data_IF_304245161401
#
_entry.id   IF_304245161401
#
_cell.length_a   1.000
_cell.length_b   1.000
_cell.length_c   1.000
_cell.angle_alpha   90.00
_cell.angle_beta   90.00
_cell.angle_gamma   90.00
#
_symmetry.space_group_name_H-M   'P 1'
#
loop_
_entity.id
_entity.type
_entity.pdbx_description
1 polymer ?
#
# COMPACT_ATOMS: atom_id res chain seq x y z
N UNK A 1 17.26 36.85 -40.86
CA UNK A 1 16.63 38.07 -40.40
C UNK A 1 15.30 37.67 -39.97
N UNK A 2 14.19 37.62 -40.69
CA UNK A 2 12.85 37.04 -40.37
C UNK A 2 12.84 35.42 -39.56
N UNK A 3 13.32 34.42 -40.11
CA UNK A 3 13.32 32.97 -39.13
C UNK A 3 14.48 33.26 -38.08
N UNK A 4 15.08 34.15 -37.96
CA UNK A 4 16.17 34.05 -36.41
C UNK A 4 15.52 34.89 -35.60
N UNK A 5 14.29 35.65 -36.00
CA UNK A 5 12.89 36.26 -34.97
C UNK A 5 12.26 35.56 -34.38
N UNK A 6 11.64 34.73 -35.29
CA UNK A 6 10.54 33.65 -35.12
C UNK A 6 11.39 32.52 -34.05
N UNK A 7 12.27 32.05 -34.47
CA UNK A 7 12.81 31.01 -33.39
C UNK A 7 13.77 31.54 -31.94
N UNK A 8 13.88 32.55 -32.38
CA UNK A 8 13.95 33.49 -30.97
C UNK A 8 12.75 33.43 -29.94
N UNK A 9 11.81 33.91 -30.54
CA UNK A 9 10.31 34.08 -30.54
C UNK A 9 9.60 32.32 -30.03
N UNK A 10 10.21 31.52 -30.32
CA UNK A 10 9.63 30.36 -30.00
C UNK A 10 10.13 29.96 -28.91
N UNK A 11 11.83 29.98 -29.25
CA UNK A 11 12.78 29.36 -27.57
C UNK A 11 12.36 30.13 -26.56
N UNK A 12 11.82 31.48 -26.23
CA UNK A 12 11.54 31.70 -25.30
C UNK A 12 10.14 31.59 -24.66
N UNK A 13 8.83 31.19 -25.60
CA UNK A 13 7.96 30.49 -25.38
C UNK A 13 8.16 29.56 -25.02
N UNK A 14 8.72 28.85 -25.01
CA UNK A 14 8.98 27.17 -24.62
C UNK A 14 9.79 27.68 -23.54
N UNK A 15 10.84 29.04 -23.07
CA UNK A 15 10.89 28.83 -21.61
C UNK A 15 10.19 29.32 -20.42
N UNK A 16 9.32 30.08 -20.96
CA UNK A 16 7.94 30.79 -20.33
C UNK A 16 7.39 29.62 -20.09
N UNK A 17 6.65 28.19 -21.09
CA UNK A 17 6.47 27.01 -20.55
C UNK A 17 6.88 26.58 -19.61
N UNK A 18 8.05 26.09 -19.30
CA UNK A 18 9.20 25.34 -18.81
C UNK A 18 9.27 25.94 -17.27
N UNK A 19 9.04 27.69 -17.38
CA UNK A 19 9.11 28.46 -16.02
C UNK A 19 7.59 27.90 -15.48
N UNK A 20 6.68 27.76 -16.37
CA UNK A 20 5.35 27.37 -15.54
C UNK A 20 5.16 26.00 -15.25
N UNK A 21 5.92 25.50 -15.69
CA UNK A 21 5.84 23.48 -15.39
C UNK A 21 6.62 23.77 -13.86
N UNK A 22 7.62 24.06 -14.06
CA UNK A 22 8.56 24.02 -13.06
C UNK A 22 7.76 24.69 -11.57
N UNK A 23 7.55 25.97 -11.77
CA UNK A 23 6.25 26.29 -10.20
C UNK A 23 5.47 25.42 -10.42
N UNK A 24 4.62 24.80 -11.42
CA UNK A 24 3.67 24.13 -10.60
C UNK A 24 4.09 22.95 -10.02
N UNK A 25 5.34 22.04 -10.09
CA UNK A 25 5.97 20.82 -9.83
C UNK A 25 6.55 21.42 -8.83
N UNK A 26 6.87 22.70 -8.01
CA UNK A 26 7.35 23.13 -7.05
C UNK A 26 6.31 23.50 -6.08
N UNK A 27 4.93 23.89 -6.46
CA UNK A 27 4.23 24.04 -5.72
C UNK A 27 3.05 22.36 -5.19
N UNK A 28 2.99 21.79 -6.62
CA UNK A 28 2.50 20.06 -5.73
C UNK A 28 3.54 19.88 -4.56
N UNK A 29 4.60 19.93 -4.76
CA UNK A 29 5.72 19.32 -4.29
C UNK A 29 5.54 20.15 -2.42
N UNK A 30 5.86 21.14 -2.70
CA UNK A 30 5.23 21.83 -1.22
C UNK A 30 3.76 21.15 -0.75
N UNK A 31 2.78 20.98 -1.57
CA UNK A 31 1.62 20.57 -0.78
C UNK A 31 2.19 19.33 -0.39
N UNK A 32 2.34 18.12 -1.26
CA UNK A 32 2.77 16.77 -0.66
C UNK A 32 3.52 17.05 0.16
N UNK A 33 4.68 17.81 0.86
CA UNK A 33 5.45 17.78 1.61
C UNK A 33 4.67 18.20 3.32
N UNK A 34 3.30 19.56 2.31
CA UNK A 34 2.94 19.65 3.94
C UNK A 34 1.53 19.01 4.70
N UNK A 35 1.21 17.95 3.56
CA UNK A 35 0.49 17.14 3.21
C UNK A 35 0.59 15.93 4.61
N UNK A 36 1.87 15.60 4.00
CA UNK A 36 2.93 14.76 5.10
C UNK A 36 2.91 15.16 6.09
N UNK A 37 3.26 16.03 6.31
CA UNK A 37 3.93 16.68 7.76
C UNK A 37 2.19 17.17 8.52
N UNK A 38 0.95 17.14 8.18
CA UNK A 38 -0.02 17.18 8.69
C UNK A 38 -0.28 15.95 9.14
N UNK A 39 -0.27 15.03 8.19
CA UNK A 39 -0.01 13.67 8.87
C UNK A 39 0.85 13.05 9.87
N UNK A 40 1.43 13.57 9.46
CA UNK A 40 2.94 13.07 10.57
C UNK A 40 2.47 13.47 12.45
N UNK A 41 1.59 14.99 12.36
CA UNK A 41 1.24 15.39 13.63
C UNK A 41 -0.23 15.08 14.01
N UNK A 42 -0.57 14.26 13.28
CA UNK A 42 -2.05 14.11 13.49
C UNK A 42 -2.49 12.86 14.58
N UNK A 43 -3.62 12.77 15.22
CA UNK A 43 -3.44 12.03 16.35
C UNK A 43 -3.55 10.49 15.85
N UNK A 44 -4.21 10.38 14.74
CA UNK A 44 -4.31 9.41 14.00
C UNK A 44 -2.92 8.44 13.86
N UNK A 45 -2.18 9.40 13.15
CA UNK A 45 -0.74 8.55 13.28
C UNK A 45 0.07 8.39 15.14
N UNK A 46 -0.14 9.06 15.94
CA UNK A 46 0.19 8.50 17.15
C UNK A 46 -0.21 7.77 17.43
N UNK A 47 -1.61 7.26 16.93
CA UNK A 47 -2.27 5.56 17.65
C UNK A 47 -1.41 4.63 17.37
N UNK A 48 -0.47 3.67 18.04
CA UNK A 48 -0.27 2.14 18.16
C UNK A 48 -1.69 1.24 17.90
N UNK A 49 -1.47 0.57 16.55
CA UNK A 49 -2.16 -0.29 16.17
C UNK A 49 -2.55 -1.41 16.70
N UNK A 50 -3.08 -1.74 18.23
CA UNK A 50 -2.90 -2.71 18.90
C UNK A 50 -3.36 -3.63 18.04
N UNK A 51 -3.75 -4.54 18.21
CA UNK A 51 -4.52 -5.99 17.13
C UNK A 51 -5.56 -5.69 18.41
N UNK A 52 -6.66 -5.69 18.37
CA UNK A 52 -7.77 -5.67 18.97
C UNK A 52 -8.59 -6.79 18.97
N UNK A 53 -9.01 -7.71 20.02
CA UNK A 53 -9.45 -8.93 20.64
C UNK A 53 -10.39 -8.97 19.57
N UNK A 54 -10.39 -10.16 18.90
CA UNK A 54 -11.22 -11.06 17.47
C UNK A 54 -12.67 -10.76 18.14
N UNK A 55 -12.95 -11.15 19.43
CA UNK A 55 -14.14 -11.33 20.44
C UNK A 55 -14.91 -9.08 20.13
N UNK A 56 -14.30 -8.12 19.94
CA UNK A 56 -14.78 -7.29 19.84
C UNK A 56 -14.73 -6.30 18.52
N UNK A 57 -14.06 -7.37 17.47
CA UNK A 57 -14.54 -7.14 16.16
C UNK A 57 -16.38 -7.12 15.51
N UNK A 58 -16.83 -6.14 14.82
CA UNK A 58 -17.79 -6.19 14.64
C UNK A 58 -17.81 -6.98 13.33
N UNK A 59 -17.05 -7.31 12.82
CA UNK A 59 -17.02 -7.80 11.38
C UNK A 59 -16.02 -9.27 11.11
N UNK A 60 -16.18 -10.12 11.09
CA UNK A 60 -15.70 -11.25 11.38
C UNK A 60 -15.42 -12.25 9.85
N UNK A 61 -14.51 -13.17 9.77
CA UNK A 61 -13.82 -13.42 8.30
C UNK A 61 -13.98 -14.82 8.89
N UNK A 62 -14.58 -15.77 7.90
CA UNK A 62 -14.12 -17.37 8.07
C UNK A 62 -13.01 -17.81 8.50
N UNK A 63 -12.97 -19.23 9.34
CA UNK A 63 -11.75 -19.33 10.09
C UNK A 63 -10.56 -19.76 8.62
N UNK A 64 -11.21 -20.23 7.46
CA UNK A 64 -10.47 -20.84 6.53
C UNK A 64 -9.60 -19.78 5.88
N UNK A 65 -10.31 -18.40 5.42
CA UNK A 65 -9.95 -17.25 4.95
C UNK A 65 -8.94 -16.76 6.16
N UNK A 66 -9.12 -16.59 7.05
CA UNK A 66 -7.67 -15.75 8.21
C UNK A 66 -6.48 -17.10 7.90
N UNK A 67 -6.99 -18.37 7.98
CA UNK A 67 -5.94 -19.36 8.01
C UNK A 67 -5.28 -19.48 6.57
N UNK A 68 -5.61 -18.58 6.06
CA UNK A 68 -4.90 -18.83 4.21
C UNK A 68 -4.34 -17.98 4.31
N UNK A 69 -5.00 -16.18 4.90
CA UNK A 69 -4.12 -15.25 4.63
C UNK A 69 -2.61 -15.20 5.77
N UNK A 70 -3.00 -16.02 6.71
CA UNK A 70 -2.12 -16.05 7.86
C UNK A 70 -0.78 -17.15 7.59
N UNK A 71 -0.92 -17.67 6.42
CA UNK A 71 -0.17 -18.71 5.46
C UNK A 71 0.53 -17.65 3.99
N UNK A 72 -0.34 -17.06 3.79
CA UNK A 72 0.09 -15.60 2.80
C UNK A 72 0.96 -14.94 3.38
N UNK A 73 1.09 -14.53 4.56
CA UNK A 73 1.87 -13.03 5.40
C UNK A 73 2.90 -13.95 5.88
N UNK A 74 2.95 -15.13 5.84
CA UNK A 74 4.13 -16.37 6.68
C UNK A 74 4.22 -15.59 7.94
N UNK A 75 3.35 -15.08 8.72
CA UNK A 75 3.46 -15.15 10.45
C UNK A 75 2.75 -16.43 11.28
N UNK A 76 3.97 -16.86 11.50
CA UNK A 76 3.95 -17.62 11.95
C UNK A 76 3.44 -17.72 13.09
N UNK A 77 3.19 -16.90 13.82
CA UNK A 77 2.72 -16.95 15.54
C UNK A 77 1.35 -17.20 15.37
N UNK A 78 0.86 -16.48 14.78
CA UNK A 78 -0.88 -16.47 14.12
C UNK A 78 -0.97 -17.74 13.87
N UNK A 79 -0.13 -18.55 12.95
CA UNK A 79 -0.69 -19.45 12.13
C UNK A 79 -0.77 -20.62 13.28
N UNK A 80 0.42 -20.63 13.99
CA UNK A 80 0.17 -21.99 15.36
C UNK A 80 -0.56 -21.56 16.77
N UNK A 81 -1.09 -20.52 16.78
CA UNK A 81 -2.45 -20.14 17.26
C UNK A 81 -3.64 -20.45 16.67
N UNK A 82 -3.67 -20.10 15.51
CA UNK A 82 -4.95 -21.01 14.71
C UNK A 82 -4.63 -22.17 14.70
N UNK A 83 -3.89 -23.45 14.36
CA UNK A 83 -3.30 -24.59 14.75
C UNK A 83 -3.84 -24.96 15.89
N UNK A 84 -2.98 -24.14 17.20
CA UNK A 84 -3.89 -24.66 18.22
C UNK A 84 -5.48 -24.39 18.39
N UNK A 85 -6.17 -23.53 18.00
CA UNK A 85 -7.29 -23.75 18.30
C UNK A 85 -8.17 -24.56 17.14
N UNK A 86 -7.10 -25.45 16.59
CA UNK A 86 -8.18 -26.41 15.72
C UNK A 86 -8.91 -26.18 14.18
N UNK A 87 -7.75 -25.48 13.55
CA UNK A 87 -8.21 -24.57 12.27
C UNK A 87 -7.89 -25.96 11.58
N UNK A 88 -8.31 -26.09 10.73
CA UNK A 88 -8.17 -27.18 9.44
C UNK A 88 -7.42 -26.71 8.19
N UNK A 89 -5.89 -27.43 8.41
CA UNK A 89 -4.63 -27.30 7.66
C UNK A 89 -4.83 -27.50 5.96
N UNK A 90 -5.60 -28.46 5.61
CA UNK A 90 -6.29 -28.63 4.24
C UNK A 90 -7.26 -27.88 3.66
N UNK A 91 -7.35 -26.54 4.62
CA UNK A 91 -8.61 -25.80 3.83
C UNK A 91 -8.35 -25.68 2.61
N UNK A 92 -9.67 -24.98 1.52
CA UNK A 92 -8.93 -24.65 0.55
C UNK A 92 -9.95 -23.23 0.24
N UNK A 93 -9.50 -22.30 -0.40
CA UNK A 93 -10.60 -21.07 -1.03
C UNK A 93 -11.61 -21.80 -1.97
N UNK A 94 -12.23 -20.22 -2.58
CA UNK A 94 -13.11 -21.05 -3.46
C UNK A 94 -12.64 -21.43 -4.80
N UNK A 95 -11.11 -21.15 -5.53
CA UNK A 95 -10.89 -21.82 -6.56
C UNK A 95 -10.11 -23.28 -5.80
N UNK A 96 -10.37 -23.94 -4.56
CA UNK A 96 -9.76 -24.84 -4.07
C UNK A 96 -8.29 -24.88 -4.26
N UNK A 97 -7.74 -23.68 -3.60
CA UNK A 97 -5.88 -23.24 -3.23
C UNK A 97 -6.08 -23.44 -1.89
N UNK A 98 -5.34 -24.38 -1.64
CA UNK A 98 -4.60 -24.87 -0.07
C UNK A 98 -3.79 -24.24 0.34
N UNK A 99 -3.24 -24.14 1.33
CA UNK A 99 -2.17 -23.74 2.16
C UNK A 99 -0.75 -24.17 1.31
N UNK A 100 -0.65 -25.03 1.63
CA UNK A 100 0.49 -26.25 0.08
C UNK A 100 0.26 -25.82 -1.31
N UNK A 101 -0.41 -25.28 -1.79
CA UNK A 101 -0.21 -24.74 -3.27
C UNK A 101 0.38 -23.08 -3.01
N UNK A 102 -0.13 -22.46 -2.30
CA UNK A 102 0.36 -21.02 -1.74
C UNK A 102 1.82 -21.22 -0.98
N UNK A 103 2.24 -22.49 -0.82
CA UNK A 103 4.12 -22.34 -0.15
C UNK A 103 4.90 -22.47 -1.49
N UNK A 104 4.13 -23.29 -2.53
CA UNK A 104 5.01 -23.61 -3.67
C UNK A 104 4.83 -21.94 -4.74
N UNK A 105 3.80 -21.64 -4.65
CA UNK A 105 3.86 -20.49 -5.29
C UNK A 105 4.36 -18.69 -5.30
N UNK A 106 4.57 -18.96 -3.58
CA UNK A 106 5.17 -18.16 -2.92
C UNK A 106 6.76 -18.20 -2.92
N UNK A 107 7.69 -17.17 -2.94
CA UNK A 107 9.04 -17.43 -2.64
C UNK A 107 9.41 -17.15 -1.64
N UNK A 108 8.84 -17.76 -0.53
CA UNK A 108 8.86 -16.87 1.02
C UNK A 108 10.20 -18.87 1.66
N UNK A 109 10.97 -19.01 1.48
CA UNK A 109 11.53 -19.72 1.97
C UNK A 109 12.28 -19.66 3.45
#
# INVERSE_FOLDING_TARGET
MVIDKELQIEEHAAMLQNKAIIHSNILEKRKESEQLRNWENSELNKICPKKKSSHLSKVKFQNNDIFLSACQSADEDELEELLNKGSDINCANIDGVTALHQSIIGDKI
#
